data_IF_896739246656
#
_entry.id   IF_896739246656
#
_cell.length_a   1.000
_cell.length_b   1.000
_cell.length_c   1.000
_cell.angle_alpha   90.00
_cell.angle_beta   90.00
_cell.angle_gamma   90.00
#
_symmetry.space_group_name_H-M   'P 1'
#
loop_
_entity.id
_entity.type
_entity.pdbx_description
1 polymer ?
#
# COMPACT_ATOMS: atom_id res chain seq x y z
N UNK A 1 -3.62 -6.49 -28.66
CA UNK A 1 -3.06 -5.79 -27.36
C UNK A 1 -2.05 -5.68 -27.26
N UNK A 2 -0.56 -5.81 -27.45
CA UNK A 2 0.91 -5.26 -27.62
C UNK A 2 0.90 -4.09 -27.95
N UNK A 3 0.07 -4.07 -29.21
CA UNK A 3 0.31 -2.73 -29.82
C UNK A 3 -0.08 -1.11 -28.70
N UNK A 4 -1.52 -1.49 -28.15
CA UNK A 4 -1.66 -0.61 -27.32
C UNK A 4 -1.36 -0.64 -25.82
N UNK A 5 -0.77 -1.31 -25.33
CA UNK A 5 -0.10 -2.08 -24.08
C UNK A 5 1.28 -0.73 -23.92
N UNK A 6 1.96 -1.34 -25.40
CA UNK A 6 2.97 -0.16 -25.63
C UNK A 6 2.80 1.19 -25.98
N UNK A 7 1.88 1.75 -26.81
CA UNK A 7 1.27 3.02 -26.78
C UNK A 7 0.94 3.74 -25.31
N UNK A 8 0.19 2.90 -24.65
CA UNK A 8 0.24 3.51 -23.44
C UNK A 8 1.80 3.85 -22.63
N UNK A 9 2.06 2.67 -22.67
CA UNK A 9 3.40 2.75 -22.05
C UNK A 9 4.22 4.18 -22.35
N UNK A 10 4.10 4.19 -23.62
CA UNK A 10 5.26 5.52 -24.41
C UNK A 10 4.58 6.40 -23.99
N UNK A 11 3.35 6.79 -24.07
CA UNK A 11 2.64 8.03 -22.99
C UNK A 11 2.38 8.16 -21.74
N UNK A 12 2.04 7.61 -21.22
CA UNK A 12 2.13 7.45 -19.94
C UNK A 12 2.50 7.08 -18.99
N UNK A 13 3.75 6.10 -19.05
CA UNK A 13 4.35 5.61 -17.83
C UNK A 13 5.59 6.94 -17.28
N UNK A 14 5.89 6.88 -16.05
CA UNK A 14 6.39 7.70 -15.62
C UNK A 14 7.69 8.34 -16.25
N UNK A 15 8.64 7.65 -16.65
CA UNK A 15 9.98 7.40 -16.52
C UNK A 15 9.91 7.11 -18.22
N UNK A 16 9.04 7.61 -19.21
CA UNK A 16 8.84 7.79 -20.70
C UNK A 16 10.56 7.49 -21.38
N UNK A 17 11.90 7.60 -20.94
CA UNK A 17 13.14 7.71 -21.49
C UNK A 17 13.74 6.34 -21.13
N UNK A 18 13.23 5.65 -19.95
CA UNK A 18 13.20 4.13 -19.56
C UNK A 18 12.46 2.86 -20.37
N UNK A 19 11.46 3.45 -20.46
CA UNK A 19 10.10 2.44 -20.96
C UNK A 19 11.21 2.49 -22.46
N UNK A 20 11.12 3.72 -23.21
CA UNK A 20 11.76 3.50 -24.86
C UNK A 20 13.30 3.02 -25.30
N UNK A 21 14.26 3.17 -24.00
CA UNK A 21 15.74 2.28 -24.08
C UNK A 21 15.51 0.59 -23.98
N UNK A 22 14.48 0.08 -23.14
CA UNK A 22 14.30 -1.29 -22.58
C UNK A 22 13.09 -1.94 -23.50
N UNK A 23 12.13 -1.16 -23.53
CA UNK A 23 11.33 -1.84 -23.95
C UNK A 23 11.20 -2.43 -25.25
N UNK A 24 11.50 -2.16 -26.24
CA UNK A 24 11.72 -2.99 -27.27
C UNK A 24 12.44 -3.64 -27.74
N UNK A 25 13.32 -4.63 -26.67
CA UNK A 25 14.26 -5.32 -26.76
C UNK A 25 13.07 -6.48 -25.38
N UNK A 26 12.61 -6.15 -24.43
CA UNK A 26 11.40 -6.82 -23.47
C UNK A 26 10.54 -7.36 -24.63
N UNK A 27 10.01 -6.35 -25.73
CA UNK A 27 8.84 -7.15 -26.56
C UNK A 27 9.09 -7.95 -26.97
N UNK A 28 10.44 -8.03 -27.52
CA UNK A 28 11.23 -9.02 -28.66
C UNK A 28 11.02 -10.47 -27.80
N UNK A 29 11.49 -10.23 -26.55
CA UNK A 29 11.86 -11.18 -25.65
C UNK A 29 10.79 -12.20 -25.25
N UNK A 30 9.25 -11.52 -25.23
CA UNK A 30 8.61 -12.07 -24.71
C UNK A 30 7.35 -12.42 -25.81
N UNK A 31 7.81 -12.19 -27.15
CA UNK A 31 6.50 -11.74 -27.99
C UNK A 31 5.92 -13.15 -28.75
N UNK A 32 6.86 -13.77 -28.92
CA UNK A 32 6.74 -15.72 -29.35
C UNK A 32 5.50 -16.03 -27.77
N UNK A 33 5.94 -16.28 -26.54
CA UNK A 33 5.38 -16.37 -25.80
C UNK A 33 3.92 -15.87 -25.51
N UNK A 34 3.61 -14.60 -25.90
CA UNK A 34 2.07 -13.61 -25.44
C UNK A 34 1.52 -15.03 -26.84
N UNK A 35 2.07 -14.42 -28.14
CA UNK A 35 1.42 -14.91 -29.08
C UNK A 35 0.82 -16.20 -29.32
N UNK A 36 1.48 -17.47 -28.73
CA UNK A 36 1.44 -18.69 -28.92
C UNK A 36 0.57 -19.01 -27.47
N UNK A 37 0.05 -17.63 -26.77
CA UNK A 37 -0.68 -18.25 -25.57
C UNK A 37 -1.92 -18.90 -25.95
N UNK A 38 -2.65 -20.13 -25.33
CA UNK A 38 -3.42 -21.14 -25.75
C UNK A 38 -4.81 -20.94 -24.78
N UNK A 39 -4.31 -20.19 -24.07
CA UNK A 39 -5.48 -19.73 -22.99
C UNK A 39 -5.31 -18.68 -22.55
N UNK A 40 -6.53 -17.63 -21.81
CA UNK A 40 -6.42 -16.55 -20.91
C UNK A 40 -5.50 -16.40 -19.92
N UNK A 41 -5.43 -17.28 -19.04
CA UNK A 41 -4.69 -17.38 -17.98
C UNK A 41 -2.82 -17.52 -18.54
N UNK A 42 -2.75 -18.42 -19.66
CA UNK A 42 -1.10 -18.36 -20.15
C UNK A 42 -0.56 -16.90 -20.83
N UNK A 43 -1.74 -16.42 -21.15
CA UNK A 43 -2.07 -15.08 -21.82
C UNK A 43 -1.43 -13.96 -20.67
N UNK A 44 -2.14 -14.25 -19.81
CA UNK A 44 -2.17 -12.81 -19.00
C UNK A 44 -0.76 -13.52 -18.18
N UNK A 45 0.08 -14.60 -17.81
CA UNK A 45 1.21 -14.70 -17.11
C UNK A 45 2.18 -13.89 -18.40
N UNK A 46 2.11 -14.31 -19.42
CA UNK A 46 2.82 -13.88 -20.60
C UNK A 46 3.25 -12.34 -20.23
N UNK A 47 1.93 -11.54 -20.57
CA UNK A 47 1.57 -10.49 -20.57
C UNK A 47 2.22 -9.77 -18.96
N UNK A 48 1.92 -10.28 -17.89
CA UNK A 48 2.44 -10.18 -16.92
C UNK A 48 4.57 -10.26 -16.77
N UNK A 49 4.84 -11.11 -17.61
CA UNK A 49 6.09 -11.58 -17.36
C UNK A 49 6.89 -10.48 -18.51
N UNK A 50 6.38 -9.79 -19.22
CA UNK A 50 7.06 -8.51 -20.33
C UNK A 50 6.54 -7.33 -19.30
N UNK A 51 6.21 -6.88 -18.55
CA UNK A 51 5.54 -6.02 -17.79
C UNK A 51 6.10 -5.97 -16.85
N UNK A 52 6.71 -6.98 -15.90
CA UNK A 52 8.15 -7.17 -14.96
C UNK A 52 9.30 -6.56 -15.76
N UNK A 53 9.65 -6.38 -17.16
CA UNK A 53 10.94 -6.18 -17.76
C UNK A 53 10.95 -4.45 -17.24
N UNK A 54 9.98 -3.85 -16.63
CA UNK A 54 9.97 -2.17 -16.35
C UNK A 54 10.80 -2.19 -15.39
N UNK A 55 10.73 -2.91 -14.14
CA UNK A 55 11.63 -3.36 -12.99
C UNK A 55 10.77 -2.21 -11.82
N UNK A 56 9.39 -2.08 -11.77
CA UNK A 56 8.87 -0.68 -11.29
C UNK A 56 7.98 -1.37 -10.23
N UNK A 57 7.35 -0.72 -9.93
CA UNK A 57 6.23 -0.74 -8.68
C UNK A 57 4.99 -0.31 -9.38
N UNK A 58 3.47 -0.79 -9.06
CA UNK A 58 2.33 -0.38 -9.39
C UNK A 58 2.35 -1.00 -10.97
N UNK A 59 3.23 -1.82 -11.39
CA UNK A 59 2.60 -2.61 -12.53
C UNK A 59 1.33 -3.97 -12.49
N UNK A 60 0.38 -3.89 -13.35
CA UNK A 60 -0.20 -5.23 -13.81
C UNK A 60 -0.88 -5.32 -14.40
N UNK A 61 -1.45 -6.52 -14.91
CA UNK A 61 -2.20 -6.70 -16.00
C UNK A 61 -3.56 -7.75 -15.61
N UNK A 62 -4.77 -7.65 -15.93
CA UNK A 62 -5.20 -8.80 -15.45
C UNK A 62 -6.89 -8.66 -16.43
N UNK A 63 -7.51 -9.36 -16.44
CA UNK A 63 -8.99 -9.37 -17.03
C UNK A 63 -10.14 -9.16 -15.96
N UNK A 64 -11.01 -8.44 -16.37
CA UNK A 64 -12.01 -8.08 -15.36
C UNK A 64 -13.33 -9.14 -14.83
N UNK A 65 -12.82 -10.47 -15.52
CA UNK A 65 -13.41 -11.78 -14.97
C UNK A 65 -12.97 -12.41 -14.50
N UNK A 66 -11.60 -12.02 -13.77
CA UNK A 66 -10.65 -12.68 -13.04
C UNK A 66 -11.20 -13.69 -11.26
N UNK A 67 -10.45 -15.13 -11.62
CA UNK A 67 -10.94 -15.66 -11.24
C UNK A 67 -10.31 -15.87 -9.69
N UNK A 68 -8.85 -15.60 -9.22
CA UNK A 68 -8.16 -15.73 -8.18
C UNK A 68 -7.66 -14.40 -8.12
N UNK A 69 -7.29 -13.99 -6.28
CA UNK A 69 -6.22 -13.33 -6.72
C UNK A 69 -5.50 -13.02 -5.61
N UNK A 70 -4.22 -11.81 -4.88
CA UNK A 70 -3.83 -12.06 -4.02
C UNK A 70 -4.30 -12.29 -2.41
N UNK A 71 -3.34 -12.71 -1.46
CA UNK A 71 -3.95 -12.60 -0.03
C UNK A 71 -4.57 -11.11 -0.07
N UNK A 72 -3.64 -9.84 0.21
CA UNK A 72 -3.80 -9.01 0.24
C UNK A 72 -5.25 -8.46 -0.32
N UNK A 73 -5.63 -9.22 -1.38
CA UNK A 73 -6.63 -8.59 -2.07
C UNK A 73 -8.15 -9.43 -1.83
N UNK A 74 -7.95 -10.91 -1.73
CA UNK A 74 -8.70 -11.30 -1.35
C UNK A 74 -9.35 -11.85 -0.06
N UNK A 75 -7.83 -12.31 1.14
CA UNK A 75 -8.18 -12.05 2.44
C UNK A 75 -8.04 -11.22 3.20
N UNK A 76 -7.15 -9.58 2.82
CA UNK A 76 -6.82 -8.64 3.76
C UNK A 76 -6.12 -9.13 4.78
N UNK A 77 -4.79 -10.28 4.35
CA UNK A 77 -4.27 -10.86 4.79
C UNK A 77 -2.50 -10.18 4.20
N UNK A 78 -1.15 -10.65 4.71
CA UNK A 78 -0.02 -10.45 4.12
C UNK A 78 0.56 -12.21 4.27
N UNK A 79 2.07 -12.50 3.98
CA UNK A 79 2.86 -13.18 4.10
C UNK A 79 4.29 -12.99 4.25
N UNK A 80 4.96 -13.77 4.67
CA UNK A 80 6.58 -14.29 4.93
C UNK A 80 6.57 -15.18 4.55
N UNK A 81 8.09 -15.23 4.10
CA UNK A 81 9.06 -16.67 4.43
C UNK A 81 9.08 -17.42 5.52
N UNK A 82 8.67 -18.68 6.03
CA UNK A 82 9.25 -18.97 7.37
C UNK A 82 9.49 -20.68 7.14
N UNK A 83 10.24 -20.53 8.08
CA UNK A 83 10.87 -22.13 8.25
C UNK A 83 10.24 -23.29 9.51
N UNK A 84 9.22 -23.21 9.71
CA UNK A 84 8.17 -23.60 10.83
C UNK A 84 8.16 -24.96 11.51
N UNK A 85 8.44 -25.75 10.05
CA UNK A 85 8.84 -27.41 9.80
C UNK A 85 10.09 -28.01 9.33
N UNK A 86 11.23 -26.97 9.74
CA UNK A 86 12.49 -27.11 8.75
C UNK A 86 12.43 -26.87 7.30
N UNK A 87 11.11 -27.01 6.84
CA UNK A 87 10.91 -26.21 5.27
C UNK A 87 10.19 -24.89 5.04
N UNK A 88 10.42 -24.39 4.15
CA UNK A 88 9.89 -22.95 3.74
C UNK A 88 8.85 -23.04 3.21
N UNK A 89 7.54 -22.08 4.33
CA UNK A 89 6.40 -22.17 3.92
C UNK A 89 5.76 -20.62 4.25
N UNK A 90 4.88 -20.02 3.36
CA UNK A 90 3.90 -18.81 3.20
C UNK A 90 3.16 -19.10 5.03
N UNK A 91 3.95 -17.99 5.81
CA UNK A 91 3.38 -17.84 7.10
C UNK A 91 2.66 -16.26 6.98
N UNK A 92 1.33 -16.07 7.19
CA UNK A 92 0.53 -15.12 7.46
C UNK A 92 1.84 -13.73 8.80
N UNK A 93 1.88 -13.20 8.38
CA UNK A 93 2.09 -12.06 8.78
C UNK A 93 1.23 -10.94 9.34
N UNK A 94 0.71 -10.24 8.56
CA UNK A 94 -0.67 -9.58 8.62
C UNK A 94 -1.61 -9.80 8.48
N UNK A 95 -2.83 -10.16 9.47
CA UNK A 95 -4.10 -10.34 9.22
C UNK A 95 -5.09 -9.22 9.56
N UNK A 96 -5.67 -8.48 8.84
CA UNK A 96 -6.00 -7.20 9.89
C UNK A 96 -7.37 -7.85 9.99
N UNK A 97 -7.95 -7.08 11.23
CA UNK A 97 -9.13 -7.46 11.63
C UNK A 97 -10.34 -6.92 11.00
N UNK A 98 -11.26 -7.71 11.21
CA UNK A 98 -12.50 -7.58 10.13
C UNK A 98 -12.57 -8.02 8.68
N UNK A 99 -11.05 -8.68 8.08
CA UNK A 99 -10.96 -8.81 7.08
C UNK A 99 -11.54 -10.51 7.07
N UNK A 100 -11.75 -11.13 6.00
CA UNK A 100 -11.94 -12.09 5.80
C UNK A 100 -11.44 -13.75 6.31
N UNK A 101 -9.66 -12.83 6.04
CA UNK A 101 -8.96 -14.46 6.80
C UNK A 101 -9.26 -14.34 8.39
N UNK A 102 -9.22 -12.77 9.28
CA UNK A 102 -9.65 -12.65 10.65
C UNK A 102 -10.91 -13.58 11.02
N UNK A 103 -11.36 -12.80 10.34
CA UNK A 103 -13.08 -13.64 10.45
C UNK A 103 -13.03 -15.52 10.30
N UNK A 104 -12.56 -15.62 9.56
CA UNK A 104 -12.26 -17.32 9.53
C UNK A 104 -11.31 -17.92 10.75
N UNK A 105 -10.89 -17.03 11.24
CA UNK A 105 -10.67 -17.47 12.72
C UNK A 105 -8.81 -17.82 11.94
N UNK A 106 -8.22 -16.81 11.07
CA UNK A 106 -6.77 -16.95 10.84
C UNK A 106 -5.65 -15.89 11.44
N UNK A 107 -4.96 -16.14 11.70
CA UNK A 107 -3.87 -15.62 12.75
C UNK A 107 -2.77 -15.41 12.45
N UNK A 108 -1.61 -14.05 13.14
CA UNK A 108 -0.55 -14.03 12.32
C UNK A 108 0.32 -15.00 12.95
N UNK A 109 1.17 -15.64 12.31
CA UNK A 109 2.20 -16.71 12.64
C UNK A 109 1.61 -18.04 12.00
N UNK A 110 0.32 -18.07 11.81
CA UNK A 110 -0.76 -19.38 10.99
C UNK A 110 -0.03 -19.51 9.62
N UNK A 111 0.60 -20.60 9.24
CA UNK A 111 1.40 -21.43 8.27
C UNK A 111 0.39 -21.92 7.38
N UNK A 112 0.36 -21.61 6.13
CA UNK A 112 -0.48 -21.92 4.83
C UNK A 112 -0.18 -23.03 4.92
N UNK A 113 -0.69 -24.18 4.52
CA UNK A 113 -0.63 -25.66 3.95
C UNK A 113 -0.58 -25.26 2.60
N UNK A 114 -2.12 -25.30 2.12
CA UNK A 114 -3.13 -25.73 1.25
C UNK A 114 -3.95 -24.79 0.64
N UNK A 115 -4.54 -24.46 -0.90
CA UNK A 115 -5.42 -23.60 -0.96
C UNK A 115 -6.31 -23.91 -2.28
N UNK A 116 -7.08 -24.65 -1.81
CA UNK A 116 -8.19 -25.32 -2.76
C UNK A 116 -7.72 -26.77 -2.81
N UNK A 117 -7.47 -27.35 -1.69
CA UNK A 117 -6.70 -28.65 -1.84
C UNK A 117 -5.45 -28.85 -2.42
N UNK A 118 -4.62 -27.74 -3.28
CA UNK A 118 -3.52 -27.56 -4.03
C UNK A 118 -2.30 -27.45 -2.74
N UNK A 119 -1.55 -28.43 -2.61
CA UNK A 119 -0.33 -27.55 -1.59
C UNK A 119 0.43 -26.09 -2.15
N UNK A 120 0.68 -25.43 -1.23
CA UNK A 120 1.83 -24.17 -1.68
C UNK A 120 2.78 -23.88 -0.97
N UNK A 121 3.91 -23.83 -2.02
CA UNK A 121 5.14 -23.44 -0.99
C UNK A 121 5.87 -21.93 -1.77
N UNK A 122 6.82 -21.57 -1.06
CA UNK A 122 7.85 -20.54 -1.78
C UNK A 122 8.38 -21.66 -2.80
N UNK A 123 9.43 -20.65 -4.08
CA UNK A 123 8.83 -19.20 -4.17
C UNK A 123 7.10 -19.09 -4.53
N UNK A 124 6.50 -20.00 -5.03
CA UNK A 124 4.90 -20.24 -5.89
C UNK A 124 3.94 -19.02 -4.89
N UNK A 125 3.63 -18.20 -5.39
CA UNK A 125 2.43 -17.15 -4.32
C UNK A 125 1.16 -18.06 -4.66
N UNK A 126 0.67 -18.37 -3.61
CA UNK A 126 -0.67 -18.41 -3.39
C UNK A 126 -1.87 -17.69 -4.28
N UNK A 127 -2.82 -17.88 -5.28
CA UNK A 127 -3.70 -17.03 -5.42
C UNK A 127 -5.03 -17.32 -4.81
N UNK A 128 -6.02 -16.61 -4.36
CA UNK A 128 -7.75 -17.10 -3.99
C UNK A 128 -8.09 -16.85 -4.94
N UNK A 129 -9.35 -17.84 -4.46
CA UNK A 129 -10.70 -17.77 -5.34
C UNK A 129 -11.35 -16.37 -5.24
N UNK A 130 -11.95 -15.45 -6.01
CA UNK A 130 -12.57 -14.12 -6.15
C UNK A 130 -14.31 -14.67 -6.53
N UNK A 131 -14.22 -15.36 -6.94
CA UNK A 131 -15.75 -15.76 -8.10
C UNK A 131 -16.45 -16.45 -6.97
N UNK A 132 -15.60 -17.41 -5.72
CA UNK A 132 -16.28 -18.96 -5.30
C UNK A 132 -15.44 -18.41 -4.05
N UNK A 133 -16.07 -18.94 -2.85
CA UNK A 133 -15.73 -19.41 -1.86
C UNK A 133 -14.43 -19.84 -1.88
N UNK A 134 -13.08 -19.54 -1.08
CA UNK A 134 -11.78 -20.03 -1.36
C UNK A 134 -11.69 -21.33 0.05
N UNK A 135 -11.14 -22.59 -0.05
CA UNK A 135 -11.15 -23.54 1.47
C UNK A 135 -9.42 -23.49 1.24
N UNK A 136 -8.97 -22.46 2.31
CA UNK A 136 -6.88 -22.80 2.81
C UNK A 136 -7.25 -24.23 4.11
N UNK A 137 -5.96 -24.52 3.73
CA UNK A 137 -5.85 -25.28 5.02
C UNK A 137 -4.52 -24.89 5.88
N UNK A 138 -4.89 -24.58 6.76
CA UNK A 138 -3.62 -23.91 7.55
C UNK A 138 -3.19 -24.88 9.39
N UNK A 139 -1.77 -24.53 9.14
CA UNK A 139 -1.28 -25.14 10.73
C UNK A 139 -1.50 -23.88 11.46
N UNK A 140 -2.36 -24.25 12.50
CA UNK A 140 -2.73 -23.02 13.38
C UNK A 140 -2.00 -23.44 14.86
N UNK A 141 -1.86 -22.62 15.96
CA UNK A 141 -1.44 -22.80 16.86
C UNK A 141 -2.69 -22.13 18.14
N UNK A 142 -3.58 -23.32 18.56
CA UNK A 142 -4.43 -23.29 19.89
C UNK A 142 -3.49 -23.08 21.09
N UNK A 143 -4.38 -24.30 21.89
CA UNK A 143 -3.87 -24.75 23.32
C UNK A 143 -2.56 -26.20 22.31
N UNK A 144 -2.62 -26.12 21.72
CA UNK A 144 -1.90 -27.67 20.30
C UNK A 144 -1.94 -26.87 18.96
N UNK A 145 -0.74 -27.50 18.57
CA UNK A 145 -0.91 -27.45 16.86
C UNK A 145 -1.91 -28.23 16.65
N UNK A 146 -2.95 -27.61 15.77
CA UNK A 146 -3.74 -28.24 14.63
C UNK A 146 -3.61 -28.13 12.95
N UNK A 147 -3.97 -28.90 12.50
CA UNK A 147 -4.22 -28.58 10.78
C UNK A 147 -5.64 -28.34 10.83
N UNK A 148 -6.45 -26.76 10.09
CA UNK A 148 -7.43 -26.84 9.98
C UNK A 148 -8.05 -26.61 8.70
N UNK A 149 -9.14 -26.79 8.29
CA UNK A 149 -9.62 -26.01 6.94
C UNK A 149 -10.58 -24.76 7.11
N UNK A 150 -10.51 -23.96 6.47
CA UNK A 150 -11.45 -22.86 7.13
C UNK A 150 -11.90 -22.57 5.47
N UNK A 151 -13.02 -21.87 5.22
CA UNK A 151 -13.81 -21.46 4.23
C UNK A 151 -13.83 -19.76 4.51
N UNK A 152 -13.19 -19.04 3.19
CA UNK A 152 -13.24 -18.01 2.87
C UNK A 152 -14.22 -17.33 1.90
N UNK A 153 -15.61 -16.94 2.25
CA UNK A 153 -16.21 -16.10 1.62
C UNK A 153 -15.91 -15.43 0.59
N UNK A 154 -16.33 -15.65 -1.00
CA UNK A 154 -15.97 -14.69 -2.09
C UNK A 154 -16.45 -13.04 -1.66
N UNK A 155 -15.34 -12.01 -1.92
CA UNK A 155 -15.58 -11.13 -2.01
C UNK A 155 -16.62 -10.65 -3.07
N UNK A 156 -16.98 -9.60 -2.53
CA UNK A 156 -18.09 -8.49 -3.42
C UNK A 156 -17.43 -8.12 -4.52
N UNK A 157 -18.19 -8.53 -5.73
CA UNK A 157 -17.41 -7.42 -6.26
C UNK A 157 -18.28 -6.53 -7.39
N UNK A 158 -16.68 -5.24 -7.90
CA UNK A 158 -17.49 -4.04 -8.30
C UNK A 158 -16.55 -4.22 -9.58
N UNK A 159 -17.85 -3.82 -10.66
CA UNK A 159 -17.16 -4.25 -11.91
C UNK A 159 -16.33 -2.88 -12.60
N UNK A 160 -15.35 -3.26 -13.46
CA UNK A 160 -14.22 -2.41 -13.65
C UNK A 160 -13.16 -2.68 -12.22
N UNK A 161 -12.95 -2.94 -11.19
CA UNK A 161 -12.24 -3.31 -10.51
C UNK A 161 -11.72 -4.43 -10.25
N UNK A 162 -10.33 -4.55 -9.98
CA UNK A 162 -10.05 -5.67 -9.04
C UNK A 162 -10.78 -5.78 -7.78
N UNK A 163 -11.14 -7.03 -7.46
CA UNK A 163 -11.82 -7.84 -6.38
C UNK A 163 -10.74 -7.66 -4.99
N UNK A 164 -10.86 -6.17 -4.24
CA UNK A 164 -10.71 -5.64 -3.21
C UNK A 164 -11.43 -5.96 -1.96
N UNK A 165 -11.19 -6.97 -1.06
CA UNK A 165 -12.09 -6.67 -0.21
C UNK A 165 -11.62 -5.47 1.19
N UNK A 166 -12.38 -4.89 1.37
CA UNK A 166 -11.48 -3.49 2.48
C UNK A 166 -12.46 -4.43 3.84
N UNK A 167 -11.76 -4.53 4.90
CA UNK A 167 -12.00 -4.85 6.40
C UNK A 167 -12.90 -4.10 6.49
N UNK A 168 -13.53 -4.40 7.59
CA UNK A 168 -14.78 -3.68 8.34
C UNK A 168 -14.11 -2.57 9.10
N UNK A 169 -13.49 -2.58 9.79
CA UNK A 169 -12.74 -2.00 10.40
C UNK A 169 -11.20 -1.22 9.74
N UNK A 170 -11.44 -0.14 9.67
CA UNK A 170 -10.05 0.51 8.68
C UNK A 170 -9.35 1.06 9.91
N UNK A 171 -9.88 2.01 10.44
CA UNK A 171 -8.74 2.69 11.91
C UNK A 171 -9.50 1.90 13.16
N UNK A 172 -8.47 1.62 13.76
CA UNK A 172 -9.09 0.79 15.35
C UNK A 172 -7.83 1.40 16.22
N UNK A 173 -8.29 2.05 17.38
CA UNK A 173 -7.54 2.56 18.71
C UNK A 173 -7.79 2.20 19.88
N UNK A 174 -6.89 2.46 21.01
CA UNK A 174 -7.02 1.80 22.50
C UNK A 174 -6.00 2.53 23.02
N UNK A 175 -6.28 2.65 24.19
CA UNK A 175 -5.59 3.10 25.42
C UNK A 175 -4.55 1.91 25.95
N UNK A 176 -3.01 1.75 25.80
CA UNK A 176 -2.46 0.45 26.49
C UNK A 176 -1.90 1.56 27.69
N UNK A 177 -1.17 0.38 28.67
CA UNK A 177 -0.83 1.06 29.70
C UNK A 177 0.67 1.98 29.45
N UNK A 178 0.45 2.95 30.71
CA UNK A 178 1.75 4.19 30.45
C UNK A 178 1.27 5.28 29.97
N UNK A 179 0.44 5.69 30.03
CA UNK A 179 -0.27 6.48 28.95
C UNK A 179 0.00 6.61 27.36
N UNK A 180 -0.44 5.67 26.80
CA UNK A 180 0.33 5.47 25.48
C UNK A 180 -1.06 5.02 24.71
N UNK A 181 -1.59 6.11 23.31
CA UNK A 181 -2.31 5.97 22.83
C UNK A 181 -2.04 4.83 21.73
N UNK A 182 -2.77 3.87 21.35
CA UNK A 182 -2.62 3.36 20.04
C UNK A 182 -3.05 3.37 19.08
N UNK A 183 -2.90 3.47 17.68
CA UNK A 183 -4.10 3.64 16.86
C UNK A 183 -3.24 2.60 15.39
N UNK A 184 -4.16 1.58 14.67
CA UNK A 184 -3.83 1.18 13.99
C UNK A 184 -4.62 1.40 12.38
N UNK A 185 -3.88 1.77 11.35
CA UNK A 185 -4.62 2.36 9.89
C UNK A 185 -4.29 1.11 9.25
N UNK A 186 -5.06 0.43 8.46
CA UNK A 186 -5.32 -1.29 7.76
C UNK A 186 -5.24 -0.79 6.25
N UNK A 187 -5.48 0.09 5.92
CA UNK A 187 -5.85 0.93 4.57
C UNK A 187 -6.04 1.96 3.96
N UNK A 188 -5.99 2.86 3.19
CA UNK A 188 -6.55 3.77 2.51
C UNK A 188 -7.66 3.69 1.23
N UNK A 189 -8.28 2.91 1.73
CA UNK A 189 -9.63 2.83 0.48
C UNK A 189 -9.93 3.92 -0.42
N UNK A 190 -10.21 3.96 -1.89
CA UNK A 190 -10.28 4.94 -2.98
C UNK A 190 -9.40 5.83 -3.00
N UNK A 191 -9.45 7.07 -4.38
CA UNK A 191 -7.94 7.89 -4.48
C UNK A 191 -7.85 8.46 -3.39
N UNK A 192 -9.31 9.70 -2.65
CA UNK A 192 -8.97 10.73 -2.06
C UNK A 192 -9.40 10.35 -0.49
N UNK A 193 -9.66 8.69 -0.27
CA UNK A 193 -10.37 8.42 1.01
C UNK A 193 -10.49 9.81 2.07
N UNK A 194 -11.80 10.32 1.99
CA UNK A 194 -12.58 11.31 2.84
C UNK A 194 -12.61 10.83 4.34
N UNK A 195 -13.41 9.46 4.19
CA UNK A 195 -14.14 8.82 5.17
C UNK A 195 -12.73 8.34 6.29
N UNK A 196 -11.56 7.71 5.47
CA UNK A 196 -10.59 7.27 6.61
C UNK A 196 -9.98 8.20 6.92
N UNK A 197 -9.90 9.02 6.30
CA UNK A 197 -9.40 10.61 6.83
C UNK A 197 -10.61 10.63 8.51
N UNK A 198 -11.27 11.16 8.45
CA UNK A 198 -12.47 11.27 9.01
C UNK A 198 -12.24 10.36 10.37
N UNK A 199 -12.13 8.89 9.92
CA UNK A 199 -12.12 7.78 11.25
C UNK A 199 -10.38 8.27 11.82
N UNK A 200 -9.61 8.43 10.93
CA UNK A 200 -8.00 8.91 11.42
C UNK A 200 -7.79 9.76 12.67
N UNK A 201 -8.80 11.26 11.98
CA UNK A 201 -9.09 12.47 12.92
C UNK A 201 -9.64 11.90 14.46
N UNK A 202 -11.03 10.88 14.50
CA UNK A 202 -11.68 10.67 15.67
C UNK A 202 -10.75 9.98 16.68
N UNK A 203 -10.27 9.00 15.52
CA UNK A 203 -9.10 8.04 16.46
C UNK A 203 -8.05 8.56 17.18
N UNK A 204 -7.61 9.68 16.22
CA UNK A 204 -6.48 10.42 17.38
C UNK A 204 -6.79 11.47 18.47
N UNK A 205 -8.32 12.15 17.92
CA UNK A 205 -8.92 12.55 19.60
C UNK A 205 -9.24 11.74 20.94
N UNK A 206 -9.52 10.35 20.45
CA UNK A 206 -9.56 9.61 21.41
C UNK A 206 -8.61 9.30 22.06
N UNK A 207 -7.22 8.81 21.60
CA UNK A 207 -6.59 8.60 22.03
C UNK A 207 -5.69 10.24 22.52
N UNK A 208 -5.82 11.23 22.33
CA UNK A 208 -5.29 12.57 21.99
C UNK A 208 -4.97 13.24 22.93
N UNK A 209 -5.41 12.55 24.43
CA UNK A 209 -4.67 12.61 25.88
C UNK A 209 -3.67 12.35 26.31
N UNK A 210 -3.36 11.23 25.42
CA UNK A 210 -2.13 10.43 25.46
C UNK A 210 -0.91 11.25 25.42
N UNK A 211 -0.02 11.16 26.31
CA UNK A 211 1.39 11.70 26.14
C UNK A 211 2.15 10.97 25.02
N UNK A 212 1.76 9.69 24.97
CA UNK A 212 2.60 8.62 23.68
C UNK A 212 1.55 8.33 23.01
N UNK A 213 2.20 7.79 21.26
CA UNK A 213 1.21 7.62 20.42
C UNK A 213 2.19 6.38 19.75
N UNK A 214 1.69 5.25 19.52
CA UNK A 214 2.07 4.51 18.72
C UNK A 214 0.81 4.15 17.42
N UNK A 215 1.39 4.89 16.17
CA UNK A 215 0.76 4.43 14.74
C UNK A 215 0.94 3.41 14.33
N UNK A 216 0.51 2.39 14.13
CA UNK A 216 0.60 0.80 13.34
C UNK A 216 0.42 0.45 12.47
N UNK A 217 1.48 0.75 11.17
CA UNK A 217 0.83 1.01 9.72
C UNK A 217 1.51 -0.71 9.25
N UNK A 218 1.90 -1.24 10.04
CA UNK A 218 2.46 -2.66 9.49
C UNK A 218 0.92 -3.64 8.95
N UNK A 219 1.73 -3.87 7.44
CA UNK A 219 0.87 -4.98 6.60
C UNK A 219 -0.27 -3.98 5.67
N UNK A 220 -0.33 -2.68 6.20
CA UNK A 220 -1.24 -1.41 5.37
C UNK A 220 0.02 -1.18 3.77
N UNK A 221 -0.46 -1.57 3.15
CA UNK A 221 0.30 -0.82 1.89
C UNK A 221 -0.26 -0.12 0.85
N UNK A 222 -0.81 0.74 1.74
CA UNK A 222 -1.06 2.32 1.27
C UNK A 222 -2.55 2.38 0.67
N UNK A 223 -2.21 3.36 -0.46
CA UNK A 223 -3.72 3.67 -0.87
C UNK A 223 -4.10 4.89 -1.33
N UNK A 224 -5.23 5.45 -1.17
CA UNK A 224 -5.42 6.64 -1.28
C UNK A 224 -4.60 7.93 -0.61
N UNK A 225 -5.01 9.49 -0.65
CA UNK A 225 -4.52 10.93 -0.18
C UNK A 225 -4.95 10.92 1.01
N UNK A 226 -5.81 10.31 1.24
CA UNK A 226 -6.23 9.63 3.13
C UNK A 226 -5.44 10.23 3.84
N UNK A 227 -4.09 9.15 3.59
CA UNK A 227 -2.72 9.44 4.52
C UNK A 227 -2.60 10.72 5.32
N UNK A 228 -2.29 11.77 4.00
CA UNK A 228 -2.05 13.42 4.07
C UNK A 228 -2.93 13.94 5.44
N UNK A 229 -3.98 13.19 5.91
CA UNK A 229 -4.43 13.39 7.02
C UNK A 229 -3.52 13.07 8.62
N UNK A 230 -3.09 11.49 8.34
CA UNK A 230 -2.82 11.29 9.03
C UNK A 230 -1.72 11.83 9.17
N UNK A 231 -0.90 12.34 8.33
CA UNK A 231 0.54 13.34 8.61
C UNK A 231 0.46 14.38 8.92
N UNK A 232 -0.58 15.26 8.73
CA UNK A 232 -1.50 16.74 9.32
C UNK A 232 -1.72 16.41 10.66
N UNK A 233 -2.03 15.44 11.25
CA UNK A 233 -1.66 14.73 12.95
C UNK A 233 -0.54 14.56 13.46
N UNK A 234 0.31 15.12 13.05
CA UNK A 234 1.73 14.79 13.41
C UNK A 234 2.35 16.06 13.78
N UNK A 235 1.95 16.98 13.51
CA UNK A 235 2.46 18.14 13.75
C UNK A 235 1.16 19.29 13.51
N UNK A 236 1.88 20.35 14.35
CA UNK A 236 0.85 21.65 14.53
C UNK A 236 1.31 22.54 13.64
N UNK A 237 2.25 22.39 12.78
CA UNK A 237 2.82 23.32 11.74
C UNK A 237 2.59 22.64 10.22
N UNK A 238 2.47 23.89 9.27
CA UNK A 238 2.32 23.63 7.68
C UNK A 238 3.32 22.86 7.51
N UNK A 239 3.54 21.41 7.22
CA UNK A 239 4.91 21.29 6.81
C UNK A 239 4.86 20.88 5.23
N UNK A 240 6.28 20.59 4.28
CA UNK A 240 5.88 20.23 3.13
C UNK A 240 6.01 18.67 3.02
N UNK A 241 5.10 17.84 2.87
CA UNK A 241 5.30 16.36 2.55
C UNK A 241 6.36 15.91 0.98
N UNK A 242 5.77 16.41 0.28
CA UNK A 242 7.56 15.68 -0.97
C UNK A 242 6.30 16.51 -1.88
N UNK A 243 6.75 16.21 -3.36
CA UNK A 243 6.51 16.33 -4.99
C UNK A 243 6.00 15.22 -5.65
N UNK A 244 4.74 15.64 -6.47
CA UNK A 244 4.49 14.53 -7.06
C UNK A 244 4.66 15.05 -8.50
N UNK A 245 5.48 13.73 -9.22
CA UNK A 245 5.79 14.80 -10.97
C UNK A 245 4.66 12.94 -11.80
N UNK A 246 4.31 13.81 -12.28
CA UNK A 246 3.36 12.62 -13.59
C UNK A 246 4.39 12.55 -14.93
N UNK A 247 4.27 11.76 -15.49
CA UNK A 247 4.81 11.52 -16.79
C UNK A 247 5.13 12.74 -18.13
N UNK A 248 6.29 13.30 -17.96
CA UNK A 248 6.95 13.97 -18.68
C UNK A 248 6.80 15.33 -18.17
N UNK A 249 6.46 14.98 -17.04
CA UNK A 249 7.35 16.37 -15.83
C UNK A 249 8.74 16.10 -15.35
N UNK A 250 9.57 17.16 -15.78
CA UNK A 250 11.07 17.03 -15.01
C UNK A 250 11.32 17.38 -13.82
N UNK A 251 11.77 16.36 -13.07
CA UNK A 251 11.83 16.90 -11.71
C UNK A 251 12.83 18.63 -11.55
N UNK A 252 12.34 19.64 -10.74
CA UNK A 252 12.94 20.49 -11.11
C UNK A 252 13.36 20.78 -9.63
N UNK A 253 14.87 20.85 -9.53
CA UNK A 253 15.50 20.99 -8.08
C UNK A 253 15.50 22.70 -8.16
N UNK A 254 14.53 23.36 -7.16
CA UNK A 254 14.69 24.82 -7.54
C UNK A 254 13.87 25.80 -8.03
N UNK A 255 13.17 24.81 -8.32
CA UNK A 255 12.43 26.24 -9.43
C UNK A 255 11.54 26.94 -8.71
N UNK A 256 11.85 28.34 -8.41
CA UNK A 256 10.28 29.27 -8.05
C UNK A 256 9.24 29.40 -9.18
N UNK A 257 8.44 28.99 -9.19
CA UNK A 257 7.13 28.92 -9.86
C UNK A 257 6.00 28.54 -8.98
N UNK A 258 4.98 28.73 -9.31
CA UNK A 258 3.64 28.42 -9.52
C UNK A 258 3.42 26.56 -9.34
N UNK A 259 3.24 25.94 -8.15
CA UNK A 259 2.77 25.14 -7.81
C UNK A 259 1.74 24.89 -7.96
N UNK A 260 0.66 23.76 -7.74
CA UNK A 260 -0.33 23.39 -7.00
C UNK A 260 0.47 22.15 -6.16
N UNK A 261 -0.61 23.56 -5.01
CA UNK A 261 -0.37 22.68 -3.55
C UNK A 261 -1.81 21.53 -3.47
N UNK A 262 -1.44 20.29 -2.21
CA UNK A 262 -2.15 19.85 -2.45
C UNK A 262 -1.97 19.31 -0.63
N UNK A 263 -3.02 20.72 -0.14
CA UNK A 263 -2.99 20.76 1.16
C UNK A 263 -4.01 20.56 1.85
N UNK A 264 -5.17 19.38 1.73
CA UNK A 264 -6.07 19.33 2.30
C UNK A 264 -7.32 18.56 2.03
N UNK A 265 -7.91 17.60 2.85
CA UNK A 265 -8.49 16.79 2.48
C UNK A 265 -10.28 17.15 2.69
N UNK A 266 -10.98 17.49 2.15
CA UNK A 266 -12.50 17.75 2.33
C UNK A 266 -13.22 17.19 3.72
N UNK A 267 -13.55 17.74 4.37
CA UNK A 267 -14.42 16.51 5.63
C UNK A 267 -15.59 16.12 4.95
N UNK A 268 -16.18 16.35 3.83
CA UNK A 268 -17.30 15.79 3.10
C UNK A 268 -16.89 15.42 1.94
N UNK A 269 -17.79 14.43 1.37
CA UNK A 269 -17.52 14.00 -0.21
C UNK A 269 -17.65 14.97 -0.73
N UNK A 270 -18.86 15.91 -1.00
CA UNK A 270 -19.05 16.94 -2.09
C UNK A 270 -18.35 17.98 -1.83
N UNK A 271 -17.38 18.03 -1.14
CA UNK A 271 -15.82 19.22 -1.41
C UNK A 271 -14.93 18.24 -2.28
N UNK A 272 -14.75 17.24 -2.85
CA UNK A 272 -14.23 17.12 -3.78
C UNK A 272 -14.38 17.42 -4.93
N UNK A 273 -15.72 18.14 -4.67
CA UNK A 273 -16.24 18.76 -6.79
C UNK A 273 -15.55 20.13 -7.01
N UNK A 274 -15.44 20.91 -5.92
CA UNK A 274 -14.67 22.22 -6.33
C UNK A 274 -13.23 22.03 -6.26
N UNK A 275 -12.73 21.13 -5.29
CA UNK A 275 -11.35 20.43 -5.24
C UNK A 275 -10.86 19.53 -6.62
N UNK A 276 -11.64 18.85 -7.39
CA UNK A 276 -11.33 18.59 -8.56
C UNK A 276 -11.76 19.77 -9.82
N UNK A 277 -12.46 20.19 -9.65
CA UNK A 277 -12.47 21.45 -10.62
C UNK A 277 -11.81 22.67 -10.53
N UNK A 278 -10.95 22.73 -9.66
CA UNK A 278 -9.69 23.74 -9.39
C UNK A 278 -8.51 23.13 -9.26
N UNK A 279 -8.25 21.80 -9.53
CA UNK A 279 -7.34 21.21 -9.83
C UNK A 279 -7.40 20.44 -11.73
N UNK A 280 -8.19 20.52 -12.15
CA UNK A 280 -8.69 20.36 -13.50
C UNK A 280 -8.04 21.83 -13.76
N UNK A 281 -8.89 22.65 -13.48
CA UNK A 281 -8.38 24.03 -14.13
C UNK A 281 -6.64 24.57 -13.72
N UNK A 282 -6.05 24.63 -12.86
CA UNK A 282 -4.70 24.24 -12.98
C UNK A 282 -4.50 23.52 -13.74
N UNK A 283 -4.47 22.13 -13.89
CA UNK A 283 -3.45 21.72 -14.71
C UNK A 283 -3.71 21.95 -16.78
N UNK A 284 -5.06 22.91 -16.41
CA UNK A 284 -5.28 22.71 -17.87
C UNK A 284 -4.36 24.18 -18.37
N UNK A 285 -4.52 25.24 -17.15
CA UNK A 285 -3.50 26.14 -17.45
C UNK A 285 -2.41 26.78 -17.50
N UNK A 286 -2.14 25.23 -16.78
CA UNK A 286 -0.39 24.76 -16.56
C UNK A 286 -0.29 23.93 -18.32
N UNK A 287 -0.47 23.41 -18.83
CA UNK A 287 -0.23 22.83 -19.74
C UNK A 287 -0.58 23.98 -20.95
N UNK A 288 -1.41 24.70 -21.01
CA UNK A 288 -1.69 26.10 -21.71
C UNK A 288 0.17 26.85 -21.72
N UNK A 289 0.25 26.92 -20.96
CA UNK A 289 1.68 27.65 -20.57
C UNK A 289 2.83 27.13 -20.66
N UNK A 290 2.78 25.83 -21.06
CA UNK A 290 3.95 25.30 -21.07
C UNK A 290 4.18 24.80 -19.32
N UNK A 291 4.10 25.01 -18.63
CA UNK A 291 4.50 24.29 -17.19
C UNK A 291 4.29 23.40 -16.67
N UNK A 292 5.70 22.28 -16.50
CA UNK A 292 5.72 20.92 -16.25
C UNK A 292 6.52 21.07 -14.72
N UNK A 293 5.24 21.82 -13.86
CA UNK A 293 6.02 22.02 -12.26
C UNK A 293 5.27 20.66 -11.58
N UNK A 294 5.85 19.78 -10.65
CA UNK A 294 5.56 18.50 -10.12
C UNK A 294 3.95 19.29 -9.14
N UNK A 295 3.44 18.59 -8.64
CA UNK A 295 2.66 18.77 -7.31
C UNK A 295 2.99 18.77 -6.33
N UNK A 296 3.34 20.15 -5.20
CA UNK A 296 3.93 20.09 -4.32
C UNK A 296 2.58 19.44 -3.56
N UNK A 297 2.77 18.34 -2.12
CA UNK A 297 2.05 17.88 -1.20
C UNK A 297 2.49 18.44 -0.29
N UNK A 298 1.03 19.35 0.79
CA UNK A 298 2.08 19.68 2.03
C UNK A 298 0.64 19.22 3.20
N UNK A 299 0.93 19.34 4.66
CA UNK A 299 0.19 18.78 5.54
C UNK A 299 -0.72 20.35 5.23
N UNK A 300 -2.13 19.50 6.51
CA UNK A 300 -3.16 20.50 6.12
C UNK A 300 -3.29 21.95 7.14
N UNK A 301 -2.39 21.75 7.97
CA UNK A 301 -2.23 22.75 8.78
C UNK A 301 -3.85 22.70 9.88
N UNK A 302 -3.67 21.74 10.47
CA UNK A 302 -5.05 21.70 11.16
C UNK A 302 -4.82 22.11 12.92
N UNK A 303 -5.01 23.56 12.83
CA UNK A 303 -4.55 24.08 13.93
C UNK A 303 -4.89 23.95 15.26
N UNK A 304 -5.85 23.13 15.93
CA UNK A 304 -6.38 22.38 16.99
C UNK A 304 -6.42 20.75 17.09
N UNK A 305 -5.74 20.10 16.33
CA UNK A 305 -6.17 18.91 16.33
C UNK A 305 -4.90 17.59 16.09
N UNK A 306 -3.62 18.42 16.03
CA UNK A 306 -2.64 17.70 16.30
C UNK A 306 -2.51 16.85 17.55
N UNK A 307 -1.56 15.63 17.29
CA UNK A 307 -1.52 15.19 18.80
C UNK A 307 -0.04 15.51 18.89
N UNK A 308 0.34 15.85 20.46
CA UNK A 308 1.49 16.67 20.86
C UNK A 308 1.98 15.67 22.07
N UNK A 309 2.88 14.90 21.21
CA UNK A 309 3.49 13.93 22.23
C UNK A 309 4.12 13.11 21.47
N UNK A 310 5.07 12.21 22.18
CA UNK A 310 6.27 11.20 21.56
C UNK A 310 5.39 10.39 20.57
N UNK A 311 6.12 10.07 19.55
CA UNK A 311 5.20 9.50 18.27
C UNK A 311 6.58 8.20 18.24
N UNK A 312 5.96 7.08 17.80
CA UNK A 312 6.75 5.64 17.63
C UNK A 312 5.54 5.28 16.19
N UNK A 313 6.19 5.27 14.71
CA UNK A 313 5.74 4.56 14.14
C UNK A 313 5.77 2.46 13.67
N UNK A 314 5.20 1.83 14.10
CA UNK A 314 5.45 0.80 13.76
C UNK A 314 5.22 0.56 12.01
N UNK A 315 6.10 -0.66 11.69
CA UNK A 315 6.53 -0.09 9.78
C UNK A 315 6.85 -2.22 9.57
N UNK A 316 6.32 -2.13 8.48
CA UNK A 316 7.25 -3.65 8.24
C UNK A 316 7.35 -3.75 6.67
N UNK A 317 8.22 -5.25 6.14
CA UNK A 317 8.09 -5.16 4.69
C UNK A 317 6.67 -4.80 3.62
N UNK A 318 5.63 -5.08 4.39
CA UNK A 318 4.21 -4.50 3.92
C UNK A 318 3.62 -3.02 3.98
N UNK A 319 3.96 -2.71 5.17
CA UNK A 319 4.19 -1.22 5.03
C UNK A 319 4.80 0.05 3.59
N UNK A 320 3.88 -0.03 2.65
CA UNK A 320 3.37 0.28 1.32
C UNK A 320 3.51 1.83 0.82
N UNK A 321 3.65 2.19 -0.52
CA UNK A 321 3.11 3.36 -1.12
C UNK A 321 2.91 5.01 -0.46
N UNK A 322 1.67 5.04 -0.12
CA UNK A 322 1.62 6.22 0.50
C UNK A 322 1.63 6.17 2.41
N UNK A 323 1.88 4.60 2.71
CA UNK A 323 2.39 5.03 3.79
C UNK A 323 4.32 4.63 3.63
N UNK A 324 4.85 4.88 2.67
CA UNK A 324 6.45 5.26 3.08
C UNK A 324 6.26 6.88 2.74
N UNK A 325 5.39 7.47 1.76
CA UNK A 325 5.75 9.02 1.87
C UNK A 325 5.35 9.55 3.62
N UNK A 326 4.62 8.53 4.05
CA UNK A 326 4.31 9.34 5.39
C UNK A 326 5.65 8.93 6.58
N UNK A 327 6.04 7.71 6.05
CA UNK A 327 7.26 7.35 7.25
C UNK A 327 8.63 8.03 6.67
N UNK A 328 8.50 8.57 5.49
CA UNK A 328 9.86 9.62 5.07
C UNK A 328 9.25 11.27 5.73
N UNK A 329 8.42 11.41 5.67
CA UNK A 329 8.09 12.99 5.71
C UNK A 329 7.98 12.57 7.64
N UNK A 330 7.57 11.76 8.27
CA UNK A 330 8.14 11.80 9.55
C UNK A 330 9.72 11.69 10.13
N UNK A 331 10.39 11.02 9.24
CA UNK A 331 11.48 10.95 9.63
C UNK A 331 12.34 12.12 8.99
N UNK A 332 11.74 12.80 8.11
CA UNK A 332 12.86 14.41 7.55
C UNK A 332 12.05 15.22 8.46
N UNK A 333 11.38 15.48 8.85
CA UNK A 333 10.81 16.15 9.79
C UNK A 333 10.98 15.80 11.53
N UNK A 334 11.62 14.58 11.81
CA UNK A 334 11.68 14.45 13.17
C UNK A 334 10.73 14.23 14.25
N UNK A 335 9.56 13.90 13.33
CA UNK A 335 8.46 13.84 14.03
C UNK A 335 8.09 12.23 15.15
N UNK A 336 8.48 11.55 14.73
CA UNK A 336 8.64 10.16 15.29
C UNK A 336 9.64 9.18 15.13
N UNK A 337 9.55 8.00 16.03
CA UNK A 337 11.09 6.73 15.79
C UNK A 337 10.43 6.06 14.87
N UNK A 338 10.31 5.29 13.76
CA UNK A 338 10.25 4.03 13.55
C UNK A 338 10.67 2.70 13.89
N UNK A 339 9.90 1.97 14.11
CA UNK A 339 10.16 0.29 14.71
C UNK A 339 9.44 -0.49 14.14
N UNK A 340 10.90 -1.53 13.75
CA UNK A 340 9.77 -2.55 13.02
C UNK A 340 10.57 -3.46 11.50
N UNK A 341 10.22 -3.76 10.59
CA UNK A 341 11.12 -4.28 9.41
C UNK A 341 11.00 -2.84 8.20
N UNK A 342 12.34 -3.09 7.77
CA UNK A 342 12.18 -2.45 6.21
C UNK A 342 10.99 -2.17 5.31
N UNK A 343 10.32 -1.06 4.99
CA UNK A 343 9.67 -0.89 4.16
C UNK A 343 10.08 -1.35 2.53
N UNK A 344 9.17 -1.60 2.00
CA UNK A 344 9.51 -2.33 -0.07
C UNK A 344 9.91 -1.44 -0.47
N UNK A 345 10.23 -0.06 -0.72
CA UNK A 345 10.30 0.67 -1.39
C UNK A 345 9.41 1.01 -2.79
N UNK A 346 7.96 0.87 -2.12
CA UNK A 346 6.83 0.78 -3.45
C UNK A 346 6.40 2.29 -3.63
N UNK A 347 6.64 3.58 -4.26
CA UNK A 347 5.82 4.54 -4.00
C UNK A 347 5.15 5.45 -5.41
N UNK A 348 5.44 4.47 -6.37
CA UNK A 348 4.85 5.01 -7.46
C UNK A 348 3.55 5.49 -7.78
N UNK A 349 2.80 6.46 -8.44
CA UNK A 349 1.22 6.44 -8.35
C UNK A 349 1.00 5.69 -9.26
N UNK A 350 0.13 4.70 -9.36
CA UNK A 350 -0.33 3.97 -10.39
C UNK A 350 -1.47 4.44 -11.02
N UNK A 351 -1.77 4.29 -12.48
CA UNK A 351 -3.23 4.29 -12.98
C UNK A 351 -3.71 3.22 -13.72
N UNK A 352 -5.08 2.91 -14.10
CA UNK A 352 -5.63 1.76 -14.78
C UNK A 352 -5.87 2.62 -16.06
N UNK A 353 -5.62 1.84 -16.76
CA UNK A 353 -6.06 1.60 -18.47
C UNK A 353 -6.86 0.48 -19.28
N UNK A 354 -8.14 1.05 -19.44
CA UNK A 354 -8.67 -0.19 -20.20
C UNK A 354 -8.50 -0.45 -21.41
N UNK A 355 -8.23 -1.71 -21.59
CA UNK A 355 -7.82 -2.44 -22.93
C UNK A 355 -8.84 -2.71 -23.80
N UNK A 356 -8.70 -3.97 -25.03
CA UNK A 356 -9.81 -4.84 -25.68
C UNK A 356 -10.02 -5.84 -24.64
N UNK A 357 -11.32 -6.46 -24.85
CA UNK A 357 -11.57 -7.75 -24.19
C UNK A 357 -11.73 -7.88 -23.23
N UNK A 358 -11.82 -6.73 -22.08
CA UNK A 358 -12.14 -6.92 -20.86
C UNK A 358 -11.07 -6.71 -20.06
N UNK A 359 -10.01 -6.41 -20.44
CA UNK A 359 -8.17 -6.24 -20.07
C UNK A 359 -7.74 -5.37 -19.52
N UNK A 360 -7.01 -4.99 -18.57
CA UNK A 360 -6.56 -4.16 -17.74
C UNK A 360 -5.48 -3.56 -17.56
N UNK A 361 -4.83 -2.94 -17.53
CA UNK A 361 -3.16 -2.67 -17.28
C UNK A 361 -3.23 -1.33 -16.19
N UNK A 362 -2.33 -1.81 -15.44
CA UNK A 362 -2.05 -0.81 -14.33
C UNK A 362 -0.64 -0.20 -14.58
N UNK A 363 -0.44 0.56 -14.45
CA UNK A 363 0.85 1.62 -14.91
C UNK A 363 1.32 2.58 -14.10
N UNK A 364 2.36 2.76 -13.60
CA UNK A 364 2.68 4.01 -13.07
C UNK A 364 2.74 5.12 -13.93
N UNK A 365 2.38 5.82 -13.47
CA UNK A 365 2.57 7.04 -14.26
C UNK A 365 2.87 8.64 -13.40
N UNK A 366 3.38 8.29 -12.52
CA UNK A 366 3.80 9.37 -11.58
C UNK A 366 5.09 8.83 -10.58
N UNK A 367 5.83 10.09 -10.25
CA UNK A 367 7.14 9.63 -9.12
C UNK A 367 7.01 10.46 -8.44
N UNK A 368 7.05 10.20 -6.77
CA UNK A 368 7.03 10.48 -5.67
C UNK A 368 8.73 11.23 -5.34
N UNK A 369 8.96 12.29 -4.93
CA UNK A 369 10.16 12.69 -4.28
C UNK A 369 9.86 13.35 -2.47
N UNK A 370 10.34 13.06 -1.62
CA UNK A 370 10.82 13.54 -0.59
C UNK A 370 10.90 15.14 -0.75
N UNK A 371 10.52 15.75 0.83
CA UNK A 371 10.32 17.01 0.68
C UNK A 371 12.18 17.43 0.69
N UNK A 372 13.26 17.00 0.66
CA UNK A 372 14.75 17.18 0.91
C UNK A 372 14.80 16.77 -1.03
N UNK A 373 13.46 16.04 -1.54
CA UNK A 373 14.10 15.99 -3.14
C UNK A 373 14.53 14.43 -3.49
N UNK A 374 14.58 13.66 -2.72
CA UNK A 374 14.43 12.07 -2.89
C UNK A 374 13.64 11.51 -3.06
N UNK A 375 13.89 10.49 -4.63
CA UNK A 375 13.48 9.73 -5.10
C UNK A 375 13.13 8.27 -3.76
N UNK A 376 12.16 7.65 -3.58
CA UNK A 376 12.10 6.63 -2.14
C UNK A 376 11.79 5.04 -3.20
N UNK A 377 11.62 5.22 -4.86
CA UNK A 377 11.13 4.22 -5.74
C UNK A 377 12.10 3.06 -5.87
N UNK A 378 12.09 2.14 -5.10
CA UNK A 378 12.94 1.03 -4.96
C UNK A 378 13.95 0.88 -4.01
N UNK A 379 13.88 2.22 -3.02
CA UNK A 379 14.54 2.18 -1.73
C UNK A 379 13.64 1.99 -0.54
N UNK A 380 13.83 1.06 -0.03
CA UNK A 380 13.33 0.64 1.29
C UNK A 380 13.99 1.49 2.21
N UNK A 381 13.25 1.77 3.10
CA UNK A 381 13.06 2.94 4.63
C UNK A 381 13.01 1.69 5.52
N UNK A 382 14.20 2.02 5.92
CA UNK A 382 15.03 1.22 6.95
C UNK A 382 14.42 1.92 7.89
N UNK A 383 14.07 0.87 9.60
CA UNK A 383 14.19 1.83 10.31
C UNK A 383 14.74 1.94 11.88
N UNK A 384 14.41 2.88 12.70
CA UNK A 384 15.63 3.10 13.72
C UNK A 384 15.95 2.55 14.74
N UNK A 385 14.65 1.54 14.56
CA UNK A 385 14.78 0.44 15.93
C UNK A 385 14.65 -0.59 14.53
N UNK A 386 15.09 -1.70 14.65
CA UNK A 386 14.96 -2.97 13.70
C UNK A 386 14.32 -4.01 14.82
N UNK A 387 13.46 -4.34 13.90
CA UNK A 387 12.99 -5.97 14.96
C UNK A 387 12.08 -6.36 14.04
N UNK A 388 12.19 -7.80 14.13
CA UNK A 388 11.81 -8.71 12.81
C UNK A 388 10.69 -9.33 13.29
N UNK A 389 9.71 -9.60 12.33
CA UNK A 389 8.44 -10.35 12.66
C UNK A 389 9.14 -11.73 13.15
N UNK A 390 8.50 -12.08 14.24
CA UNK A 390 8.68 -13.49 14.61
C UNK A 390 7.66 -14.61 14.87
N UNK A 391 7.67 -15.43 13.84
CA UNK A 391 6.41 -16.26 13.08
C UNK A 391 5.63 -17.25 14.62
N UNK A 392 7.00 -17.65 15.99
CA UNK A 392 6.87 -18.72 16.24
C UNK A 392 6.08 -18.00 17.59
N UNK A 393 6.15 -16.33 17.87
CA UNK A 393 6.13 -15.78 19.00
C UNK A 393 4.64 -15.14 18.45
N UNK A 394 4.27 -14.66 16.96
CA UNK A 394 3.36 -14.55 16.70
C UNK A 394 2.30 -15.41 16.89
N UNK A 395 2.88 -16.80 16.35
CA UNK A 395 1.64 -17.87 16.60
C UNK A 395 1.31 -18.10 18.00
N UNK A 396 2.08 -18.03 19.31
CA UNK A 396 1.98 -18.09 20.47
C UNK A 396 1.36 -17.04 20.93
N UNK A 397 0.40 -15.77 20.03
CA UNK A 397 -0.07 -14.70 20.07
C UNK A 397 0.72 -13.48 21.00
N UNK A 398 1.55 -13.74 20.79
CA UNK A 398 2.68 -12.21 21.54
C UNK A 398 3.20 -11.56 20.08
N UNK A 399 2.95 -10.04 20.41
CA UNK A 399 3.83 -9.11 19.17
C UNK A 399 4.63 -8.32 19.95
N UNK A 400 5.88 -9.32 19.67
CA UNK A 400 7.20 -8.90 19.62
C UNK A 400 7.60 -7.15 19.08
N UNK A 401 6.69 -6.80 17.94
CA UNK A 401 7.55 -5.78 17.18
C UNK A 401 6.78 -4.48 18.07
N UNK A 402 5.28 -4.84 18.75
CA UNK A 402 4.35 -3.97 19.76
C UNK A 402 4.97 -3.36 20.91
N UNK A 403 5.51 -5.13 21.41
CA UNK A 403 5.95 -5.03 23.12
C UNK A 403 7.55 -3.97 22.62
N UNK A 404 8.11 -4.03 21.55
CA UNK A 404 9.49 -3.28 21.73
C UNK A 404 9.12 -1.86 21.18
N UNK A 405 7.75 -1.93 20.35
CA UNK A 405 7.28 0.06 20.33
C UNK A 405 6.91 0.27 21.79
N UNK A 406 6.11 -0.20 22.75
CA UNK A 406 5.72 0.15 23.72
C UNK A 406 7.09 0.84 24.54
N UNK A 407 8.06 -0.51 24.68
CA UNK A 407 9.65 0.65 25.57
C UNK A 407 9.88 1.24 24.83
N UNK A 408 10.07 1.13 23.43
CA UNK A 408 11.13 2.78 22.96
C UNK A 408 9.98 4.03 23.25
N UNK A 409 8.82 3.86 23.11
CA UNK A 409 8.19 5.11 23.20
C UNK A 409 7.77 5.25 24.62
N UNK A 410 7.82 4.70 25.26
CA UNK A 410 8.15 4.43 26.65
C UNK A 410 9.53 5.11 27.42
N UNK A 411 10.84 5.38 26.76
CA UNK A 411 11.40 5.17 27.02
C UNK A 411 12.10 6.85 26.14
N UNK A 412 10.93 7.86 25.57
CA UNK A 412 11.25 8.64 25.16
C UNK A 412 10.45 9.87 25.72
#
# INVERSE_FOLDING_TARGET
>A
MLDKVTGIIGKHFYNTQLAWVHWPGAIAKHRERIVNAGSDEQFEVAMLALLAELQRSHVGFFHESLSRSSSKMALCATYLVSKPLREERWTFQDVHAGGPAALAGIRPGDVLLAVDGRPFRPPEHPLFAVKSNAKITVLAKGLREEIKDVVIPAPKRIRGQLPQVVPTSLVSYKRLPGDIGYVRIAMYPGQIGVEIANEISLAIQNVGQASRLILDLRGNTGGGIGVLRAMSLLTPSRLQVGRYAGGGMTPVNGAKGYHFVFDRIPSQKLGLIPLALKAQAMMSLRKAVGLNTPILIATEGLDAMPFHGRIVILVNRHTASANEMLVAFAREHQLATIVGEATPGRVLGGNKFALFSGYWLVLPVGSYQTAEGDGIEGLPIEPDVLVPFEPEQARAGLDTQLDRAIEVVSAM
#
